data_IF_863937604887
#
_entry.id   IF_863937604887
#
_cell.length_a   1.000
_cell.length_b   1.000
_cell.length_c   1.000
_cell.angle_alpha   90.00
_cell.angle_beta   90.00
_cell.angle_gamma   90.00
#
_symmetry.space_group_name_H-M   'P 1'
#
loop_
_entity.id
_entity.type
_entity.pdbx_description
1 polymer ?
#
# COMPACT_ATOMS: atom_id res chain seq x y z
N UNK A 1 -3.05 42.91 -53.50
CA UNK A 1 -4.26 42.59 -52.67
C UNK A 1 -4.66 41.51 -53.12
N UNK A 2 -4.47 40.26 -52.49
CA UNK A 2 -4.92 39.16 -52.72
C UNK A 2 -5.68 38.42 -51.58
N UNK A 3 -7.11 37.66 -51.52
CA UNK A 3 -7.80 37.65 -50.37
C UNK A 3 -7.56 36.64 -49.74
N UNK A 4 -7.01 36.54 -48.66
CA UNK A 4 -7.07 35.17 -47.94
C UNK A 4 -8.78 34.55 -47.51
N UNK A 5 -8.94 33.56 -48.65
CA UNK A 5 -10.63 32.95 -47.23
C UNK A 5 -10.33 32.03 -46.52
N UNK A 6 -10.18 32.52 -45.22
CA UNK A 6 -10.34 31.71 -44.06
C UNK A 6 -11.68 30.46 -43.75
N UNK A 7 -11.21 28.98 -44.33
CA UNK A 7 -12.37 28.25 -44.45
C UNK A 7 -12.19 27.77 -42.63
N UNK A 8 -12.96 28.23 -41.69
CA UNK A 8 -12.74 28.19 -40.58
C UNK A 8 -14.56 27.68 -40.35
N UNK A 9 -14.96 26.74 -40.47
CA UNK A 9 -16.36 25.87 -40.49
C UNK A 9 -16.21 25.53 -38.98
N UNK A 10 -17.49 26.57 -38.00
CA UNK A 10 -17.62 25.64 -36.58
C UNK A 10 -17.92 24.40 -36.72
N UNK A 11 -17.18 23.31 -36.28
CA UNK A 11 -17.38 22.08 -36.14
C UNK A 11 -18.50 22.19 -34.73
N UNK A 12 -19.56 22.38 -34.71
CA UNK A 12 -20.90 21.92 -33.60
C UNK A 12 -20.40 21.35 -32.71
N UNK A 13 -20.01 21.07 -31.45
CA UNK A 13 -19.33 19.87 -30.44
C UNK A 13 -20.86 19.77 -29.97
N UNK A 14 -21.56 18.27 -30.46
CA UNK A 14 -22.38 17.85 -29.87
C UNK A 14 -22.19 17.01 -28.65
N UNK A 15 -22.41 18.15 -27.80
CA UNK A 15 -22.27 17.52 -26.55
C UNK A 15 -23.42 15.97 -26.32
N UNK A 16 -22.75 15.15 -26.04
CA UNK A 16 -23.15 14.05 -25.62
C UNK A 16 -23.36 13.98 -24.03
N UNK A 17 -24.90 14.84 -23.53
CA UNK A 17 -24.84 14.52 -22.31
C UNK A 17 -25.14 13.26 -21.77
N UNK A 18 -24.25 12.43 -21.53
CA UNK A 18 -24.34 10.64 -20.89
C UNK A 18 -24.88 10.70 -19.26
N UNK A 19 -26.20 10.70 -19.58
CA UNK A 19 -26.94 10.68 -17.64
C UNK A 19 -27.16 9.22 -17.43
N UNK A 20 -26.73 8.91 -16.24
CA UNK A 20 -26.48 7.52 -16.00
C UNK A 20 -24.66 7.00 -15.88
N UNK A 21 -24.51 6.88 -15.29
CA UNK A 21 -24.32 6.46 -14.07
C UNK A 21 -23.79 7.14 -12.76
N UNK A 22 -24.50 6.47 -11.79
CA UNK A 22 -23.93 6.65 -10.24
C UNK A 22 -23.00 5.35 -10.26
N UNK A 23 -21.57 5.52 -10.63
CA UNK A 23 -20.36 4.81 -10.31
C UNK A 23 -20.15 4.86 -8.83
N UNK A 24 -20.69 3.76 -8.47
CA UNK A 24 -20.23 4.06 -6.57
C UNK A 24 -18.75 4.53 -6.70
N UNK A 25 -18.76 5.65 -5.97
CA UNK A 25 -16.72 6.04 -6.82
C UNK A 25 -16.06 4.80 -6.21
N UNK A 26 -15.28 4.44 -7.27
CA UNK A 26 -14.06 3.74 -7.52
C UNK A 26 -13.06 4.68 -6.22
N UNK A 27 -12.94 3.60 -5.20
CA UNK A 27 -11.66 4.28 -4.21
C UNK A 27 -10.86 4.83 -5.48
N UNK A 28 -10.34 5.85 -5.38
CA UNK A 28 -9.38 6.19 -6.61
C UNK A 28 -7.91 5.92 -5.49
N UNK A 29 -7.16 4.87 -6.68
CA UNK A 29 -6.21 4.80 -5.55
C UNK A 29 -4.88 5.75 -5.73
N UNK A 30 -5.26 7.00 -6.37
CA UNK A 30 -4.87 8.39 -6.22
C UNK A 30 -5.37 8.52 -4.84
N UNK A 31 -6.68 8.93 -4.62
CA UNK A 31 -7.04 9.08 -3.14
C UNK A 31 -6.08 8.69 -2.10
N UNK A 32 -5.84 7.55 -1.89
CA UNK A 32 -4.48 6.60 -1.08
C UNK A 32 -3.46 7.22 -1.01
N UNK A 33 -2.83 7.60 -1.74
CA UNK A 33 -1.18 8.59 -1.91
C UNK A 33 -1.38 9.84 -0.75
N UNK A 34 -2.22 10.92 -0.26
CA UNK A 34 -2.26 11.62 0.99
C UNK A 34 -2.32 11.00 2.32
N UNK A 35 -3.02 9.52 2.46
CA UNK A 35 -3.16 8.72 3.35
C UNK A 35 -1.76 7.88 3.94
N UNK A 36 -1.39 7.69 2.99
CA UNK A 36 0.40 7.23 3.65
C UNK A 36 0.79 8.13 3.70
N UNK A 37 0.88 9.24 3.62
CA UNK A 37 1.84 10.77 4.31
C UNK A 37 1.52 10.95 6.12
N UNK A 38 0.04 10.92 6.55
CA UNK A 38 -0.88 11.19 7.62
C UNK A 38 -0.04 10.44 8.48
N UNK A 39 0.38 10.84 9.88
CA UNK A 39 1.08 10.52 11.07
C UNK A 39 -0.15 9.07 11.50
N UNK A 40 -0.86 9.55 11.66
CA UNK A 40 -2.13 7.94 11.97
C UNK A 40 -1.87 6.96 10.90
N UNK A 41 -1.37 6.68 9.92
CA UNK A 41 -0.89 5.75 9.17
C UNK A 41 0.69 5.50 9.18
N UNK A 42 1.44 6.22 9.19
CA UNK A 42 3.26 6.17 9.39
C UNK A 42 3.12 5.53 10.73
N UNK A 43 2.36 6.08 11.87
CA UNK A 43 3.24 5.64 13.14
C UNK A 43 2.00 4.96 14.16
N UNK A 44 0.80 5.36 13.76
CA UNK A 44 -0.25 4.70 14.21
C UNK A 44 -0.51 3.58 13.88
N UNK A 45 -0.96 3.25 12.91
CA UNK A 45 -1.04 1.92 11.87
C UNK A 45 -0.02 0.94 11.57
N UNK A 46 1.12 1.69 11.22
CA UNK A 46 2.02 0.71 11.27
C UNK A 46 2.82 0.03 12.07
N UNK A 47 2.86 1.05 13.15
CA UNK A 47 3.39 0.54 14.41
C UNK A 47 2.66 -0.40 15.16
N UNK A 48 1.14 -0.05 15.25
CA UNK A 48 0.34 -1.17 15.67
C UNK A 48 0.54 -2.79 14.77
N UNK A 49 0.55 -2.81 13.76
CA UNK A 49 1.00 -3.87 12.96
C UNK A 49 1.64 -4.73 13.32
N UNK A 50 3.19 -3.61 13.65
CA UNK A 50 4.59 -4.79 13.93
C UNK A 50 4.22 -4.87 15.54
N UNK A 51 3.60 -4.09 15.95
CA UNK A 51 3.19 -4.81 17.67
C UNK A 51 2.68 -5.65 17.59
N UNK A 52 1.50 -5.59 16.81
CA UNK A 52 0.60 -7.13 16.83
C UNK A 52 1.15 -8.74 16.63
N UNK A 53 2.42 -8.43 15.23
CA UNK A 53 3.06 -9.54 14.69
C UNK A 53 3.81 -9.75 15.82
N UNK A 54 4.93 -8.77 16.53
CA UNK A 54 5.40 -9.29 17.13
C UNK A 54 4.84 -10.37 18.35
N UNK A 55 3.88 -9.46 18.98
CA UNK A 55 3.20 -10.32 20.23
C UNK A 55 2.64 -11.43 20.08
N UNK A 56 1.95 -11.53 18.52
CA UNK A 56 1.22 -12.86 18.15
C UNK A 56 2.55 -14.06 17.81
N UNK A 57 3.64 -13.62 17.60
CA UNK A 57 4.86 -14.71 17.48
C UNK A 57 5.22 -14.61 18.72
N UNK A 58 5.73 -13.87 19.62
CA UNK A 58 5.94 -14.15 20.95
C UNK A 58 4.76 -15.01 22.08
N UNK A 59 3.57 -14.63 21.75
CA UNK A 59 2.61 -15.82 22.47
C UNK A 59 2.36 -16.90 21.22
N UNK A 60 2.56 -16.80 20.38
CA UNK A 60 2.17 -18.43 19.50
C UNK A 60 3.59 -19.29 19.87
N UNK A 61 5.17 -19.04 19.76
CA UNK A 61 6.30 -19.72 20.28
C UNK A 61 6.12 -20.02 21.56
N UNK A 62 5.52 -19.42 22.99
CA UNK A 62 5.78 -19.54 24.19
C UNK A 62 4.48 -20.26 24.53
N UNK A 63 3.63 -20.75 23.76
CA UNK A 63 2.29 -21.01 24.13
C UNK A 63 1.41 -20.85 24.92
N UNK A 64 1.03 -19.09 24.53
CA UNK A 64 0.57 -18.15 26.04
C UNK A 64 -1.12 -18.61 25.30
N UNK A 65 -0.88 -18.69 24.11
CA UNK A 65 -2.97 -18.70 23.48
C UNK A 65 -3.43 -19.92 24.19
N UNK A 66 -3.12 -20.96 24.12
CA UNK A 66 -3.61 -22.35 24.63
C UNK A 66 -3.38 -22.43 25.81
N UNK A 67 -2.51 -21.43 26.60
CA UNK A 67 -2.39 -21.86 28.23
C UNK A 67 -3.43 -20.32 28.51
N UNK A 68 -3.71 -19.57 28.09
CA UNK A 68 -5.05 -18.82 28.35
C UNK A 68 -6.19 -19.21 27.80
N UNK A 69 -6.20 -20.15 27.02
CA UNK A 69 -7.61 -20.94 26.98
C UNK A 69 -7.70 -19.89 25.67
N UNK A 70 -7.53 -19.23 25.23
CA UNK A 70 -8.02 -18.83 23.84
C UNK A 70 -7.77 -19.59 22.80
N UNK A 71 -7.14 -20.74 22.74
CA UNK A 71 -7.08 -21.38 21.20
C UNK A 71 -6.70 -22.62 21.65
N UNK A 72 -7.12 -23.45 21.36
CA UNK A 72 -6.38 -25.05 21.31
C UNK A 72 -4.76 -25.52 20.41
N UNK A 73 -4.41 -26.44 21.20
CA UNK A 73 -3.01 -26.64 20.73
C UNK A 73 -3.07 -26.90 19.39
N UNK A 74 -3.92 -27.58 18.51
CA UNK A 74 -3.79 -27.39 17.25
C UNK A 74 -3.96 -26.62 16.31
N UNK A 75 -5.25 -25.44 16.96
CA UNK A 75 -5.06 -24.21 16.16
C UNK A 75 -3.71 -22.94 16.40
N UNK A 76 -3.51 -23.12 17.77
CA UNK A 76 -2.13 -22.30 17.50
C UNK A 76 -0.83 -22.85 16.89
N UNK A 77 -0.93 -24.07 16.40
CA UNK A 77 0.16 -24.75 15.37
C UNK A 77 -0.37 -24.14 13.57
N UNK A 78 -1.76 -24.16 13.60
CA UNK A 78 -2.20 -23.61 12.88
C UNK A 78 -1.82 -21.95 12.79
N UNK A 79 -1.99 -21.32 13.88
CA UNK A 79 -1.13 -19.93 13.56
C UNK A 79 -0.35 -19.53 13.96
N UNK A 80 0.75 -20.35 13.78
CA UNK A 80 2.61 -19.91 14.09
C UNK A 80 2.56 -20.61 12.60
N UNK A 81 2.04 -21.66 11.74
CA UNK A 81 2.22 -21.46 10.21
C UNK A 81 1.73 -20.38 9.50
N UNK A 82 0.45 -19.73 9.54
CA UNK A 82 -0.07 -18.61 9.15
C UNK A 82 1.23 -17.58 9.59
N UNK A 83 1.44 -17.16 10.83
CA UNK A 83 2.69 -16.42 11.28
C UNK A 83 3.66 -16.62 10.12
N UNK A 84 4.79 -17.38 10.02
CA UNK A 84 5.57 -18.35 9.15
C UNK A 84 5.49 -17.92 7.67
N UNK A 85 3.63 -18.04 7.06
CA UNK A 85 3.30 -17.90 5.78
C UNK A 85 3.75 -15.76 5.55
N UNK A 86 3.04 -15.35 6.90
CA UNK A 86 2.92 -13.59 6.49
C UNK A 86 4.34 -13.25 6.56
N UNK A 87 5.29 -13.85 7.24
CA UNK A 87 7.15 -13.82 7.01
C UNK A 87 7.15 -13.70 5.89
N UNK A 88 7.12 -14.89 5.02
CA UNK A 88 7.49 -14.99 3.55
C UNK A 88 6.37 -14.15 2.45
N UNK A 89 5.33 -13.79 2.59
CA UNK A 89 4.92 -12.66 2.09
C UNK A 89 5.09 -10.99 2.74
N UNK A 90 6.03 -10.89 4.07
CA UNK A 90 6.60 -9.71 3.74
C UNK A 90 8.24 -9.60 2.93
N UNK A 91 8.53 -10.61 2.90
CA UNK A 91 10.17 -10.98 2.14
C UNK A 91 9.72 -10.73 0.84
N UNK A 92 8.15 -11.10 0.11
CA UNK A 92 7.94 -11.00 -0.76
C UNK A 92 7.71 -9.61 -1.46
N UNK A 93 6.83 -8.31 -0.09
CA UNK A 93 6.67 -7.06 -0.07
C UNK A 93 8.17 -6.71 -0.58
N UNK A 94 9.19 -6.57 0.35
CA UNK A 94 10.41 -6.52 0.71
C UNK A 94 10.99 -6.10 -0.95
N UNK A 95 11.17 -7.23 -1.76
CA UNK A 95 11.81 -7.49 -2.99
C UNK A 95 10.27 -6.35 -4.27
N UNK A 96 9.44 -6.45 -3.92
CA UNK A 96 9.25 -5.87 -4.59
C UNK A 96 9.39 -3.61 -4.17
N UNK A 97 9.12 -3.60 -2.91
CA UNK A 97 9.84 -1.82 -2.94
C UNK A 97 11.53 -2.23 -3.00
N UNK A 98 12.02 -3.29 -3.41
CA UNK A 98 13.06 -2.43 -3.50
C UNK A 98 13.71 -1.99 -4.92
N UNK A 99 12.73 -2.80 -6.16
CA UNK A 99 12.59 -2.48 -7.03
C UNK A 99 11.60 -1.04 -7.27
N UNK A 100 11.00 -1.11 -6.60
CA UNK A 100 10.24 0.30 -6.89
C UNK A 100 10.77 1.69 -6.41
N UNK A 101 11.63 1.66 -5.22
CA UNK A 101 12.75 2.66 -4.43
C UNK A 101 13.51 2.74 -5.48
N UNK A 102 14.73 1.68 -6.38
CA UNK A 102 15.33 2.28 -7.26
C UNK A 102 14.65 1.96 -8.58
N UNK A 103 13.29 2.37 -9.11
CA UNK A 103 12.76 3.04 -9.98
C UNK A 103 12.49 4.40 -10.01
N UNK A 104 12.39 4.67 -8.47
CA UNK A 104 12.44 6.00 -8.60
C UNK A 104 13.40 7.02 -7.48
N UNK A 105 14.87 6.17 -7.62
CA UNK A 105 15.94 7.26 -7.22
C UNK A 105 15.96 7.57 -5.60
N UNK A 106 14.44 6.66 -4.99
CA UNK A 106 14.57 6.78 -3.16
C UNK A 106 15.83 5.60 -2.66
N UNK A 107 16.33 6.43 -1.19
CA UNK A 107 17.03 4.75 -0.75
C UNK A 107 16.32 3.83 -0.37
N UNK A 108 16.87 2.84 -1.12
CA UNK A 108 16.18 1.93 -1.02
C UNK A 108 16.19 0.39 -0.12
N UNK A 109 17.42 1.10 0.50
CA UNK A 109 17.84 0.15 1.97
C UNK A 109 16.80 0.58 3.18
N UNK A 110 16.19 1.57 3.69
CA UNK A 110 15.53 1.86 4.67
C UNK A 110 14.38 1.73 4.44
N UNK A 111 13.65 1.70 2.87
CA UNK A 111 12.79 1.54 2.51
C UNK A 111 12.20 0.06 2.18
N UNK A 112 13.18 -0.95 1.96
CA UNK A 112 12.92 -2.59 1.85
C UNK A 112 13.14 -3.18 3.39
N UNK A 113 13.95 -2.08 4.60
CA UNK A 113 13.96 -2.83 5.93
C UNK A 113 12.46 -2.49 6.05
N UNK A 114 12.01 -1.13 6.11
CA UNK A 114 10.49 -0.77 7.03
C UNK A 114 9.42 -1.83 6.21
N UNK A 115 9.20 -2.28 4.77
CA UNK A 115 8.71 -3.00 4.41
C UNK A 115 9.10 -4.42 4.95
N UNK A 116 9.77 -5.03 5.34
CA UNK A 116 10.31 -6.06 5.57
C UNK A 116 9.45 -6.25 7.26
N UNK A 117 9.82 -5.12 7.58
CA UNK A 117 8.91 -4.87 9.31
C UNK A 117 7.45 -5.03 9.00
N UNK A 118 7.39 -3.80 8.29
CA UNK A 118 5.48 -3.87 8.70
C UNK A 118 4.64 -4.11 7.12
N UNK A 119 5.35 -5.01 6.76
CA UNK A 119 4.55 -5.64 5.17
C UNK A 119 4.26 -4.93 4.46
N UNK A 120 2.63 -5.42 3.48
CA UNK A 120 2.46 -4.53 2.85
C UNK A 120 1.96 -3.29 2.69
N UNK A 121 1.70 -2.90 3.86
CA UNK A 121 1.43 -1.33 4.52
C UNK A 121 1.80 -0.66 4.27
N UNK A 122 3.55 -0.74 4.54
CA UNK A 122 5.09 0.18 3.92
C UNK A 122 5.27 0.59 2.01
N UNK A 123 4.72 -1.12 1.80
CA UNK A 123 5.01 -1.23 0.42
C UNK A 123 3.93 -0.30 -0.12
N UNK A 124 2.82 -0.17 -0.27
CA UNK A 124 2.09 1.21 -0.45
C UNK A 124 2.86 2.23 -0.37
N UNK A 125 3.10 2.76 0.76
CA UNK A 125 4.05 4.06 0.77
C UNK A 125 5.28 4.01 0.10
N UNK A 126 5.83 2.62 -0.28
CA UNK A 126 6.79 3.09 -1.24
C UNK A 126 6.11 3.27 -2.55
N UNK A 127 4.97 2.74 -3.16
CA UNK A 127 4.56 3.14 -4.29
C UNK A 127 4.03 4.22 -4.73
N UNK A 128 3.82 4.59 -3.71
CA UNK A 128 2.99 6.42 -3.74
C UNK A 128 4.19 7.70 -3.49
N UNK A 129 5.38 6.81 -3.45
CA UNK A 129 6.69 7.82 -2.65
C UNK A 129 6.83 8.71 -4.25
N UNK A 130 7.38 10.08 -3.95
CA UNK A 130 7.98 10.47 -4.60
C UNK A 130 8.87 10.78 -4.81
N UNK A 131 9.73 10.85 -5.80
CA UNK A 131 11.34 11.16 -5.53
C UNK A 131 11.16 12.43 -5.04
N UNK A 132 12.31 13.27 -3.99
CA UNK A 132 12.65 14.26 -4.14
C UNK A 132 12.75 14.94 -5.18
N UNK A 133 11.67 15.59 -5.55
CA UNK A 133 12.13 16.78 -7.03
C UNK A 133 13.53 17.83 -6.05
N UNK A 134 14.54 17.79 -6.64
CA UNK A 134 15.79 18.78 -5.99
C UNK A 134 14.94 20.02 -5.66
N UNK A 135 15.31 20.02 -3.89
CA UNK A 135 15.06 21.47 -3.08
C UNK A 135 16.43 21.97 -3.34
#
# INVERSE_FOLDING_TARGET
RSHRFDLRSPRRQVACSAKGDREAPALSLDALAPLTRTPLYRWGLQGAVVLVILGAIDAGWSGDWHRLGVLTTDQEGVLRGLLTLLGFFHIGCAFVAVNAARSKGLNWAPATAKVLAVGFLALVEVLYAEAAADA
#
